data_IF_296857023731
#
_entry.id   IF_296857023731
#
_cell.length_a   1.000
_cell.length_b   1.000
_cell.length_c   1.000
_cell.angle_alpha   90.00
_cell.angle_beta   90.00
_cell.angle_gamma   90.00
#
_symmetry.space_group_name_H-M   'P 1'
#
loop_
_entity.id
_entity.type
_entity.pdbx_description
1 polymer ?
#
# COMPACT_ATOMS: atom_id res chain seq x y z
N UNK A 1 -24.23 -3.18 -6.21
CA UNK A 1 -23.71 -3.25 -4.80
C UNK A 1 -22.95 -2.17 -4.18
N UNK A 2 -22.56 -2.25 -3.28
CA UNK A 2 -22.12 -1.22 -2.60
C UNK A 2 -20.30 -1.06 -3.33
N UNK A 3 -19.91 -0.18 -3.75
CA UNK A 3 -18.77 0.43 -3.91
C UNK A 3 -17.98 -0.12 -2.69
N UNK A 4 -16.66 -0.58 -2.90
CA UNK A 4 -15.51 -0.54 -2.08
C UNK A 4 -13.97 0.00 -1.97
N UNK A 5 -13.80 0.72 -1.75
CA UNK A 5 -12.42 0.99 -1.90
C UNK A 5 -11.48 0.32 -0.50
N UNK A 6 -10.20 0.12 -0.71
CA UNK A 6 -9.00 -1.17 0.00
C UNK A 6 -7.88 -0.22 -0.16
N UNK A 7 -7.52 0.24 0.98
CA UNK A 7 -6.18 0.07 0.89
C UNK A 7 -5.26 -0.81 1.59
N UNK A 8 -4.14 -1.68 0.78
CA UNK A 8 -3.77 -2.96 0.62
C UNK A 8 -2.16 -2.77 0.84
N UNK A 9 -1.68 -3.73 2.39
CA UNK A 9 -0.42 -3.95 2.51
C UNK A 9 0.08 -4.68 1.57
N UNK A 10 1.81 -4.65 1.46
CA UNK A 10 2.81 -5.64 0.87
C UNK A 10 3.36 -5.79 1.87
N UNK A 11 3.21 -7.40 2.99
CA UNK A 11 4.68 -7.65 3.77
C UNK A 11 3.66 -8.99 4.04
N UNK A 12 2.50 -8.88 4.88
CA UNK A 12 1.73 -10.40 5.25
C UNK A 12 1.42 -11.01 4.16
N UNK A 13 1.46 -11.03 3.20
CA UNK A 13 1.92 -11.87 1.89
C UNK A 13 0.75 -13.46 2.70
N UNK A 14 1.01 -14.11 3.33
CA UNK A 14 0.23 -14.95 3.76
C UNK A 14 -1.60 -14.74 3.82
N UNK A 15 -1.77 -13.42 4.30
CA UNK A 15 -3.18 -13.37 4.35
C UNK A 15 -3.80 -13.14 2.91
N UNK A 16 -3.51 -13.45 2.01
CA UNK A 16 -3.65 -13.11 0.39
C UNK A 16 -4.18 -14.17 0.07
N UNK A 17 -3.19 -15.42 0.79
CA UNK A 17 -3.66 -16.95 0.13
C UNK A 17 -5.06 -17.20 0.55
N UNK A 18 -5.49 -16.51 2.04
CA UNK A 18 -6.85 -17.22 2.09
C UNK A 18 -7.46 -15.95 1.81
N UNK A 19 -7.00 -14.60 1.51
CA UNK A 19 -8.23 -14.12 0.64
C UNK A 19 -8.64 -14.71 -0.73
N UNK A 20 -7.60 -15.30 -1.31
CA UNK A 20 -7.99 -16.10 -2.21
C UNK A 20 -8.82 -17.05 -2.05
N UNK A 21 -8.31 -18.09 -1.69
CA UNK A 21 -9.43 -19.10 -0.94
C UNK A 21 -10.76 -18.46 -1.24
N UNK A 22 -11.00 -17.85 0.11
CA UNK A 22 -12.77 -17.43 0.51
C UNK A 22 -13.12 -16.51 -0.80
N UNK A 23 -12.54 -15.93 -1.05
CA UNK A 23 -12.99 -15.19 -2.64
C UNK A 23 -13.84 -16.56 -3.36
N UNK A 24 -12.38 -17.30 -3.75
CA UNK A 24 -13.20 -18.61 -5.07
C UNK A 24 -14.25 -19.18 -4.54
N UNK A 25 -14.07 -19.68 -2.86
CA UNK A 25 -14.90 -20.42 -2.44
C UNK A 25 -16.45 -20.29 -2.19
N UNK A 26 -16.53 -18.80 -1.88
CA UNK A 26 -17.64 -18.39 -1.98
C UNK A 26 -18.36 -17.27 -3.43
N UNK A 27 -17.58 -17.86 -4.11
CA UNK A 27 -17.43 -17.34 -5.76
C UNK A 27 -17.70 -15.58 -5.78
N UNK A 28 -17.25 -14.89 -5.07
CA UNK A 28 -17.19 -13.81 -4.92
C UNK A 28 -16.83 -12.54 -5.77
N UNK A 29 -17.67 -12.23 -6.79
CA UNK A 29 -16.96 -10.90 -8.17
C UNK A 29 -15.83 -9.85 -6.94
N UNK A 30 -14.95 -9.43 -7.58
CA UNK A 30 -13.70 -8.49 -7.07
C UNK A 30 -14.52 -7.04 -7.97
N UNK A 31 -15.18 -7.60 -8.84
CA UNK A 31 -15.63 -5.92 -9.69
C UNK A 31 -16.56 -4.64 -9.24
N UNK A 32 -16.55 -4.65 -7.98
CA UNK A 32 -17.02 -3.13 -7.09
C UNK A 32 -15.99 -3.14 -6.29
N UNK A 33 -14.62 -3.79 -6.16
CA UNK A 33 -13.73 -3.20 -5.17
C UNK A 33 -12.38 -2.32 -5.78
N UNK A 34 -12.32 -1.31 -5.81
CA UNK A 34 -10.98 -0.88 -6.08
C UNK A 34 -9.63 -0.73 -4.97
N UNK A 35 -8.90 -0.89 -4.99
CA UNK A 35 -7.38 -1.53 -4.64
C UNK A 35 -6.45 -0.12 -4.39
N UNK A 36 -5.95 0.52 -3.55
CA UNK A 36 -4.64 1.26 -3.25
C UNK A 36 -3.23 0.36 -2.38
N UNK A 37 -2.42 0.34 -3.42
CA UNK A 37 -1.03 -0.11 -3.08
C UNK A 37 -0.78 1.07 -1.68
N UNK A 38 -0.62 0.77 -0.55
CA UNK A 38 0.04 1.76 0.44
C UNK A 38 1.39 2.43 0.19
N UNK A 39 2.30 1.25 -0.74
CA UNK A 39 3.79 1.92 -0.64
C UNK A 39 4.12 0.84 -1.97
N UNK A 40 5.53 1.54 -2.38
CA UNK A 40 6.20 0.99 -3.23
C UNK A 40 8.03 0.94 -2.90
N UNK A 41 8.53 0.64 -3.30
CA UNK A 41 10.21 0.58 -3.22
C UNK A 41 10.39 1.67 -4.48
N UNK A 42 11.07 3.00 -4.07
CA UNK A 42 11.52 3.57 -4.92
C UNK A 42 12.86 4.59 -4.56
N UNK A 43 13.08 5.29 -5.50
CA UNK A 43 14.86 6.07 -5.42
C UNK A 43 14.18 7.35 -4.80
N UNK A 44 14.87 8.17 -4.46
CA UNK A 44 14.74 9.67 -3.52
C UNK A 44 13.59 10.29 -4.67
N UNK A 45 13.83 10.32 -5.90
CA UNK A 45 13.08 10.66 -6.77
C UNK A 45 11.86 10.34 -6.88
N UNK A 46 11.09 9.10 -5.99
CA UNK A 46 9.92 8.39 -6.06
C UNK A 46 9.75 7.65 -7.56
N UNK A 47 10.69 7.30 -8.10
CA UNK A 47 10.70 6.36 -9.45
C UNK A 47 10.84 4.78 -8.63
N UNK A 48 10.04 4.31 -9.21
CA UNK A 48 9.26 2.72 -8.41
C UNK A 48 10.43 1.80 -9.09
N UNK A 49 10.75 0.74 -8.71
CA UNK A 49 11.13 -0.13 -9.61
C UNK A 49 9.93 -0.94 -10.88
N UNK A 50 10.75 -1.38 -11.49
CA UNK A 50 9.79 -1.69 -12.68
C UNK A 50 8.72 -3.28 -12.46
N UNK A 51 7.45 -3.38 -12.57
CA UNK A 51 6.23 -4.27 -12.31
C UNK A 51 6.90 -5.26 -13.09
N UNK A 52 8.00 -5.59 -13.69
CA UNK A 52 8.80 -7.18 -13.77
C UNK A 52 9.49 -7.79 -12.45
N UNK A 53 10.21 -7.12 -11.80
CA UNK A 53 11.45 -7.16 -10.66
C UNK A 53 10.21 -7.68 -9.51
N UNK A 54 11.31 -8.50 -9.09
CA UNK A 54 10.87 -9.41 -8.00
C UNK A 54 10.21 -9.38 -6.63
N UNK A 55 11.31 -7.85 -6.28
CA UNK A 55 11.14 -7.11 -5.08
C UNK A 55 9.82 -5.84 -4.87
N UNK A 56 9.49 -5.52 -6.35
CA UNK A 56 8.58 -4.88 -6.37
C UNK A 56 7.19 -5.51 -5.80
N UNK A 57 6.91 -4.29 -5.48
CA UNK A 57 5.15 -4.70 -4.59
C UNK A 57 3.93 -4.57 -5.54
N UNK A 58 3.99 -4.10 -6.66
CA UNK A 58 2.94 -4.30 -7.81
C UNK A 58 3.42 -5.76 -8.09
N UNK A 59 4.57 -6.37 -8.89
CA UNK A 59 4.65 -7.84 -9.03
C UNK A 59 4.39 -8.41 -8.10
N UNK A 60 4.59 -8.43 -6.17
CA UNK A 60 3.94 -9.38 -5.42
C UNK A 60 2.41 -9.07 -5.31
N UNK A 61 1.73 -8.04 -5.61
CA UNK A 61 0.46 -8.30 -5.31
C UNK A 61 -0.10 -8.79 -6.49
N UNK A 62 0.36 -8.79 -7.64
CA UNK A 62 -0.37 -9.30 -9.30
C UNK A 62 -0.07 -10.92 -9.34
N UNK A 63 0.89 -11.14 -8.01
CA UNK A 63 1.10 -12.75 -8.22
C UNK A 63 0.48 -13.59 -6.61
N UNK A 64 0.56 -12.83 -6.22
CA UNK A 64 -0.25 -13.38 -4.97
C UNK A 64 -1.86 -12.90 -4.81
N UNK A 65 -2.50 -12.27 -5.46
CA UNK A 65 -3.96 -11.62 -5.47
C UNK A 65 -4.42 -11.52 -6.64
N UNK A 66 -3.99 -10.58 -7.44
CA UNK A 66 -4.57 -10.40 -8.65
C UNK A 66 -4.75 -11.43 -9.33
N UNK A 67 -3.82 -12.19 -10.15
CA UNK A 67 -3.92 -13.06 -10.94
C UNK A 67 -4.78 -14.16 -10.14
N UNK A 68 -4.33 -14.54 -9.11
CA UNK A 68 -4.86 -15.87 -8.52
C UNK A 68 -6.75 -15.93 -8.51
N UNK A 69 -7.31 -14.49 -8.24
CA UNK A 69 -8.58 -14.76 -8.32
C UNK A 69 -9.03 -15.40 -9.91
N UNK A 70 -8.40 -14.83 -11.00
CA UNK A 70 -8.56 -15.25 -12.27
C UNK A 70 -10.20 -14.24 -12.91
N UNK A 71 -11.43 -14.78 -13.14
CA UNK A 71 -12.41 -13.74 -13.25
C UNK A 71 -12.44 -13.34 -12.34
N UNK A 72 -13.00 -13.46 -11.11
CA UNK A 72 -13.28 -13.06 -9.54
C UNK A 72 -12.37 -11.47 -9.59
N UNK A 73 -11.21 -11.81 -10.07
CA UNK A 73 -10.59 -10.17 -9.99
C UNK A 73 -10.61 -8.62 -9.80
N UNK A 74 -9.92 -7.99 -9.38
CA UNK A 74 -10.24 -6.87 -9.41
C UNK A 74 -10.21 -6.04 -10.50
N UNK A 75 -10.88 -5.43 -11.57
CA UNK A 75 -10.83 -4.93 -12.99
C UNK A 75 -8.96 -4.20 -12.63
N UNK A 76 -8.16 -4.09 -14.20
CA UNK A 76 -6.92 -3.81 -13.61
C UNK A 76 -6.83 -2.20 -13.54
N UNK A 77 -8.07 -1.52 -14.33
CA UNK A 77 -8.42 -0.11 -14.23
C UNK A 77 -8.77 0.50 -12.40
N UNK A 78 -9.18 -0.30 -11.83
CA UNK A 78 -9.24 -0.27 -10.32
C UNK A 78 -8.41 -0.76 -9.58
N UNK A 79 -7.17 -1.27 -10.25
CA UNK A 79 -6.12 -1.79 -9.22
C UNK A 79 -5.18 -0.10 -8.94
N UNK A 80 -4.84 0.25 -7.45
CA UNK A 80 -4.11 1.42 -8.03
C UNK A 80 -2.57 1.25 -6.70
N UNK A 81 -1.85 1.55 -7.66
CA UNK A 81 0.07 1.05 -7.09
C UNK A 81 0.94 2.26 -7.09
N UNK A 82 1.02 2.49 -5.90
CA UNK A 82 1.91 3.47 -5.29
C UNK A 82 3.40 4.15 -6.51
N UNK A 83 2.86 4.44 -7.61
CA UNK A 83 3.82 4.80 -8.35
C UNK A 83 4.23 6.43 -8.55
N UNK A 84 5.38 6.98 -8.54
CA UNK A 84 5.88 8.50 -8.79
C UNK A 84 4.27 9.11 -9.69
N UNK A 85 3.73 8.62 -10.59
CA UNK A 85 2.28 9.17 -10.89
C UNK A 85 1.31 9.40 -10.56
N UNK A 86 1.02 8.38 -9.95
CA UNK A 86 -0.45 7.94 -9.42
C UNK A 86 -0.65 7.69 -8.53
N UNK A 87 0.05 7.71 -7.15
CA UNK A 87 0.52 8.16 -5.75
C UNK A 87 -0.30 9.15 -4.98
N UNK A 88 0.37 10.34 -5.77
CA UNK A 88 -0.30 12.25 -5.76
C UNK A 88 -1.74 12.01 -6.10
N UNK A 89 -2.72 10.89 -6.89
CA UNK A 89 -3.99 10.63 -7.16
C UNK A 89 -4.88 10.49 -6.58
N UNK A 90 -4.34 9.37 -5.44
CA UNK A 90 -5.02 8.77 -4.37
C UNK A 90 -5.82 9.73 -3.28
N UNK A 91 -5.70 10.88 -3.17
CA UNK A 91 -6.61 11.57 -2.48
C UNK A 91 -7.62 12.07 -3.33
N UNK A 92 -7.69 12.39 -4.28
CA UNK A 92 -8.92 12.68 -5.06
C UNK A 92 -9.53 11.85 -5.58
N UNK A 93 -8.85 10.32 -5.91
CA UNK A 93 -9.66 8.87 -6.03
C UNK A 93 -10.62 8.46 -5.15
N UNK A 94 -9.54 8.69 -4.11
CA UNK A 94 -10.55 7.98 -2.75
C UNK A 94 -11.77 8.78 -2.15
N UNK A 95 -11.41 10.47 -2.35
CA UNK A 95 -12.70 11.39 -1.86
C UNK A 95 -13.50 11.40 -2.85
N UNK A 96 -13.29 11.22 -4.61
CA UNK A 96 -14.74 10.56 -5.31
C UNK A 96 -15.06 9.29 -5.37
N UNK A 97 -14.76 8.31 -4.59
CA UNK A 97 -15.28 6.84 -4.42
C UNK A 97 -16.02 7.29 -3.19
N UNK A 98 -15.91 7.89 -2.69
CA UNK A 98 -16.65 8.17 -1.15
C UNK A 98 -17.41 9.19 -1.18
N UNK A 99 -17.63 9.98 -2.14
CA UNK A 99 -18.92 10.68 -2.69
C UNK A 99 -19.65 9.96 -3.31
N UNK A 100 -19.26 8.77 -3.84
CA UNK A 100 -20.52 7.64 -4.71
C UNK A 100 -20.99 6.87 -3.44
N UNK A 101 -20.83 6.49 -2.26
CA UNK A 101 -20.70 5.93 -1.32
C UNK A 101 -20.01 4.90 -1.09
N UNK A 102 -18.97 4.91 -0.96
CA UNK A 102 -17.54 3.56 -1.23
C UNK A 102 -17.73 3.85 0.33
N UNK A 103 -17.13 2.39 0.73
CA UNK A 103 -16.43 2.62 2.12
C UNK A 103 -15.08 2.54 2.10
N UNK A 104 -14.51 3.09 2.43
CA UNK A 104 -12.87 2.91 2.65
C UNK A 104 -12.46 2.03 3.41
N UNK A 105 -11.65 0.33 3.21
CA UNK A 105 -10.81 -0.37 4.38
C UNK A 105 -9.85 -0.11 4.39
N UNK A 106 -9.38 0.31 5.49
CA UNK A 106 -7.68 -0.09 5.60
C UNK A 106 -7.35 -1.11 6.32
N UNK A 107 -6.83 -1.89 5.25
CA UNK A 107 -5.71 -3.58 5.98
C UNK A 107 -4.23 -3.04 6.00
N UNK A 108 -3.49 -2.95 7.30
CA UNK A 108 -2.34 -2.57 8.04
C UNK A 108 -1.67 -3.28 8.55
N UNK A 109 -0.30 -3.15 8.64
CA UNK A 109 0.37 -3.76 9.92
C UNK A 109 1.35 -2.97 10.68
N UNK A 110 1.89 -2.80 11.64
CA UNK A 110 2.63 -1.69 12.42
C UNK A 110 4.38 -2.52 12.02
N UNK A 111 4.99 -1.87 11.73
CA UNK A 111 6.31 -2.08 11.30
C UNK A 111 6.91 -1.48 12.85
N UNK A 112 8.42 -1.89 12.42
CA UNK A 112 9.36 -2.19 13.96
C UNK A 112 9.28 -1.09 14.30
N UNK A 113 9.60 -0.18 13.49
CA UNK A 113 9.56 1.32 13.64
C UNK A 113 7.60 1.70 14.41
N UNK A 114 7.24 1.15 14.97
CA UNK A 114 5.91 1.69 14.80
C UNK A 114 5.24 2.48 13.55
N UNK A 115 5.70 2.44 12.47
CA UNK A 115 4.85 3.08 11.42
C UNK A 115 3.92 2.16 11.02
N UNK A 116 3.21 3.20 10.13
CA UNK A 116 2.17 2.43 9.31
C UNK A 116 2.70 2.58 7.63
N UNK A 117 2.69 1.76 6.70
CA UNK A 117 3.37 1.81 5.04
C UNK A 117 4.83 1.93 5.42
N UNK A 118 5.44 2.92 5.25
CA UNK A 118 6.56 3.56 5.04
C UNK A 118 6.90 4.78 5.58
N UNK A 119 5.31 5.13 6.08
CA UNK A 119 5.13 6.50 6.96
C UNK A 119 6.24 6.49 8.28
N UNK A 120 7.51 6.93 8.23
CA UNK A 120 8.39 6.73 9.35
C UNK A 120 8.17 7.31 10.68
N UNK A 121 8.44 7.23 11.92
CA UNK A 121 7.69 7.97 12.89
C UNK A 121 8.75 9.60 13.13
N UNK A 122 9.93 9.15 12.30
CA UNK A 122 10.75 10.58 12.14
C UNK A 122 10.47 12.00 11.24
N UNK A 123 9.58 11.52 10.36
CA UNK A 123 9.12 12.26 9.63
C UNK A 123 7.96 13.55 10.54
N UNK A 124 7.42 13.51 11.54
CA UNK A 124 6.52 13.91 12.45
C UNK A 124 7.83 15.13 12.97
N UNK A 125 9.07 15.13 12.89
CA UNK A 125 9.84 16.30 13.46
C UNK A 125 10.04 17.08 12.60
N UNK A 126 9.38 16.86 11.00
CA UNK A 126 9.37 17.80 9.86
C UNK A 126 8.48 18.82 10.04
N UNK A 127 7.54 19.09 10.71
CA UNK A 127 6.23 19.55 10.85
C UNK A 127 6.06 20.35 12.05
N UNK A 128 5.27 21.35 12.36
CA UNK A 128 5.27 22.27 13.51
C UNK A 128 4.19 21.83 14.56
N UNK A 129 2.97 20.81 13.93
CA UNK A 129 2.20 20.55 14.78
C UNK A 129 1.58 19.43 13.84
N UNK A 130 0.78 18.55 15.44
CA UNK A 130 0.12 17.09 14.65
C UNK A 130 -0.50 17.07 13.99
N UNK A 131 -1.54 18.59 13.57
CA UNK A 131 -2.27 18.70 12.70
C UNK A 131 -1.97 18.91 10.86
N UNK A 132 -0.61 19.52 10.85
CA UNK A 132 0.03 19.74 9.79
C UNK A 132 0.46 17.83 9.41
N UNK A 133 0.96 17.04 10.25
CA UNK A 133 1.64 16.03 9.85
C UNK A 133 0.10 15.25 9.84
N UNK A 134 -1.06 15.41 10.14
CA UNK A 134 -2.24 14.61 9.82
C UNK A 134 -3.09 14.88 8.71
N UNK A 135 -2.26 16.17 8.12
CA UNK A 135 -2.72 16.13 7.01
C UNK A 135 -2.28 15.58 5.14
N UNK A 136 -0.62 15.33 5.71
CA UNK A 136 -0.27 14.45 4.64
C UNK A 136 -0.71 13.29 4.17
N UNK A 137 -0.93 13.15 2.93
CA UNK A 137 -1.72 12.39 1.99
C UNK A 137 -0.52 11.15 1.51
N UNK A 138 0.58 11.76 1.26
CA UNK A 138 1.77 10.89 0.75
C UNK A 138 3.40 11.28 0.69
N UNK A 139 4.46 10.39 0.55
CA UNK A 139 5.50 11.25 0.07
C UNK A 139 5.76 9.89 -1.05
N UNK A 140 6.92 10.86 -1.69
CA UNK A 140 7.79 10.25 -2.88
C UNK A 140 8.77 10.18 -2.63
N UNK A 141 9.69 9.11 -2.72
CA UNK A 141 11.28 9.21 -2.18
C UNK A 141 11.73 9.08 -0.59
N UNK A 142 10.26 8.44 0.10
CA UNK A 142 10.63 8.47 1.66
C UNK A 142 11.78 7.68 1.89
N UNK A 143 12.69 8.80 2.75
CA UNK A 143 13.92 7.87 3.45
C UNK A 143 13.46 7.26 4.70
N UNK A 144 13.77 5.69 4.62
CA UNK A 144 13.61 4.71 5.49
C UNK A 144 14.70 4.55 6.35
N UNK A 145 14.06 4.19 7.91
CA UNK A 145 14.62 4.15 9.28
C UNK A 145 15.79 3.05 8.96
N UNK A 146 16.91 2.79 9.28
CA UNK A 146 17.99 1.68 9.30
C UNK A 146 17.14 0.36 10.30
N UNK A 147 16.41 0.57 10.71
CA UNK A 147 15.58 -0.69 11.85
C UNK A 147 14.78 -1.28 10.91
N UNK A 148 13.76 -0.19 9.91
CA UNK A 148 13.15 -1.10 8.68
C UNK A 148 13.73 -1.61 7.40
N UNK A 149 14.75 -0.76 7.33
CA UNK A 149 15.50 -1.58 6.16
C UNK A 149 16.55 -2.90 6.89
N UNK A 150 16.69 -3.05 7.74
CA UNK A 150 16.94 -3.96 8.57
C UNK A 150 15.87 -5.19 9.23
N UNK A 151 14.64 -4.87 9.16
CA UNK A 151 13.97 -5.67 9.05
C UNK A 151 13.15 -6.31 7.87
N UNK A 152 13.24 -5.39 6.76
CA UNK A 152 12.75 -5.69 5.02
C UNK A 152 13.87 -6.57 4.75
N UNK A 153 15.43 -6.58 5.47
CA UNK A 153 16.19 -7.25 5.33
C UNK A 153 16.11 -8.81 5.39
N UNK A 154 15.49 -9.43 6.91
CA UNK A 154 15.39 -10.23 7.46
C UNK A 154 14.19 -11.12 6.34
N UNK A 155 13.62 -10.42 6.40
CA UNK A 155 12.04 -10.82 6.05
C UNK A 155 11.85 -11.23 4.24
N UNK A 156 12.35 -10.18 3.64
CA UNK A 156 12.65 -10.37 1.83
C UNK A 156 13.42 -10.20 1.41
N UNK A 157 14.49 -9.97 1.65
CA UNK A 157 16.05 -10.16 1.24
C UNK A 157 17.20 -11.09 1.74
N UNK A 158 16.87 -11.98 2.59
CA UNK A 158 17.23 -12.87 2.78
C UNK A 158 18.78 -12.54 3.89
N UNK A 159 18.13 -11.58 4.85
CA UNK A 159 19.18 -10.83 5.69
C UNK A 159 20.20 -9.78 4.60
N UNK A 160 19.89 -9.55 3.70
CA UNK A 160 20.92 -9.09 3.11
C UNK A 160 20.58 -7.23 2.85
N UNK A 161 20.89 -6.61 3.69
CA UNK A 161 20.73 -5.07 4.21
C UNK A 161 20.75 -4.21 2.27
N UNK A 162 22.14 -4.78 1.99
CA UNK A 162 22.53 -3.77 1.15
C UNK A 162 21.91 -4.40 -0.27
N UNK A 163 20.96 -4.90 0.12
CA UNK A 163 19.68 -5.13 -1.25
C UNK A 163 18.49 -4.47 -1.07
N UNK A 164 18.69 -4.02 0.03
CA UNK A 164 16.68 -3.41 0.60
C UNK A 164 17.37 -1.57 0.22
N UNK A 165 16.44 -1.55 -1.16
CA UNK A 165 16.15 0.21 -1.33
C UNK A 165 16.08 0.80 -0.04
N UNK A 166 16.74 2.31 -0.10
CA UNK A 166 17.07 3.06 0.99
C UNK A 166 15.62 4.04 1.10
N UNK A 167 14.89 3.71 -0.13
CA UNK A 167 13.89 4.83 -0.07
C UNK A 167 12.80 4.23 -0.80
N UNK A 168 11.39 5.15 -0.57
CA UNK A 168 10.56 4.24 -1.12
C UNK A 168 8.95 5.58 -1.13
N UNK A 169 7.67 5.02 -2.05
CA UNK A 169 7.02 5.83 -1.74
C UNK A 169 5.73 5.54 -1.06
N UNK A 170 5.15 5.83 -0.06
CA UNK A 170 4.13 5.62 0.81
C UNK A 170 3.19 6.80 0.62
N UNK A 171 2.14 6.02 1.45
CA UNK A 171 0.84 6.80 1.56
C UNK A 171 1.15 7.63 3.19
N UNK A 172 0.71 8.51 3.57
CA UNK A 172 0.30 9.22 4.84
C UNK A 172 -0.75 9.45 5.89
N UNK A 173 -0.99 10.26 6.86
CA UNK A 173 -1.53 9.92 7.53
C UNK A 173 -3.01 10.43 7.61
N UNK A 174 -3.07 11.30 6.39
CA UNK A 174 -4.07 11.93 5.69
C UNK A 174 -5.13 10.98 4.94
N UNK A 175 -4.55 10.35 4.55
CA UNK A 175 -5.13 8.96 4.05
C UNK A 175 -5.39 8.09 4.81
N UNK A 176 -5.01 7.17 5.56
CA UNK A 176 -4.88 6.43 6.76
C UNK A 176 -6.02 6.40 7.44
N UNK A 177 -5.88 7.64 8.11
CA UNK A 177 -6.76 8.18 9.09
C UNK A 177 -8.30 8.07 8.73
N UNK A 178 -8.66 8.71 7.14
CA UNK A 178 -10.06 8.88 6.79
C UNK A 178 -10.65 7.42 6.24
N UNK A 179 -9.62 6.23 6.97
CA UNK A 179 -10.53 4.43 6.46
C UNK A 179 -11.85 4.63 7.88
N UNK A 180 -12.80 4.22 7.03
CA UNK A 180 -13.92 3.56 7.37
C UNK A 180 -14.05 2.70 8.56
N UNK A 181 -13.10 1.88 8.03
CA UNK A 181 -12.76 0.57 8.62
C UNK A 181 -11.09 0.31 8.96
N UNK A 182 -10.89 -0.31 10.23
CA UNK A 182 -9.39 -0.59 9.77
C UNK A 182 -9.60 -2.04 10.54
N UNK A 183 -8.20 -2.64 9.69
CA UNK A 183 -7.75 -4.51 9.79
C UNK A 183 -6.86 -4.42 10.13
#
# INVERSE_FOLDING_TARGET
SKKLAMILPVGPMGMYKWAVFFIKEWNVSCDHVTTFNMDEWADSEGNTLPNTDPASFENSMNNAFFDRLGELTVPPEQRNFATKENLPTYPEKIAKLKSEGARLVLVFGIGRMCHIAFWEPQFAEEYSSEQEWKKECYRLGAKLHPLTIEQNAITSFKSRTTLVPCTANTIGPGLFLQADYII
#
